data_IF_985610496755
#
_entry.id   IF_985610496755
#
_cell.length_a   1.000
_cell.length_b   1.000
_cell.length_c   1.000
_cell.angle_alpha   90.00
_cell.angle_beta   90.00
_cell.angle_gamma   90.00
#
_symmetry.space_group_name_H-M   'P 1'
#
loop_
_entity.id
_entity.type
_entity.pdbx_description
1 polymer ?
#
# COMPACT_ATOMS: atom_id res chain seq x y z
N UNK A 1 2.05 2.06 6.59
CA UNK A 1 1.86 2.38 5.86
C UNK A 1 0.30 2.60 5.06
N UNK A 2 -0.26 3.49 4.35
CA UNK A 2 -1.86 3.47 3.68
C UNK A 2 -1.64 4.08 2.73
N UNK A 3 -2.42 3.64 1.61
CA UNK A 3 -2.74 4.25 0.15
C UNK A 3 -4.21 4.68 0.01
N UNK A 4 -4.09 5.97 0.05
CA UNK A 4 -6.02 6.89 0.44
C UNK A 4 -6.08 7.44 -1.04
N UNK A 5 -7.50 7.05 -1.66
CA UNK A 5 -7.84 7.62 -2.68
C UNK A 5 -7.68 9.45 -2.76
N UNK A 6 -7.24 10.24 -3.29
CA UNK A 6 -7.07 11.68 -3.33
C UNK A 6 -8.30 12.62 -3.00
N UNK A 7 -8.94 12.31 -4.00
CA UNK A 7 -10.53 12.77 -3.51
C UNK A 7 -11.19 12.76 -2.01
N UNK A 8 -10.80 11.71 -1.23
CA UNK A 8 -10.95 11.66 0.30
C UNK A 8 -9.67 11.83 1.28
N UNK A 9 -8.97 12.28 0.86
CA UNK A 9 -7.50 12.17 1.59
C UNK A 9 -7.43 13.04 2.83
N UNK A 10 -8.40 14.06 2.55
CA UNK A 10 -8.75 14.94 4.33
C UNK A 10 -9.86 14.35 4.77
N UNK A 11 -10.16 13.25 4.69
CA UNK A 11 -10.89 12.66 5.61
C UNK A 11 -10.16 11.28 6.68
N UNK A 12 -8.95 11.45 6.23
CA UNK A 12 -7.97 10.38 7.02
C UNK A 12 -7.40 11.04 8.02
N UNK A 13 -7.43 10.92 9.31
CA UNK A 13 -7.18 11.84 10.56
C UNK A 13 -6.27 10.74 11.26
N UNK A 14 -5.64 10.31 10.69
CA UNK A 14 -4.44 9.71 11.54
C UNK A 14 -4.37 9.07 12.62
N UNK A 15 -3.53 9.24 13.90
CA UNK A 15 -3.37 8.78 14.94
C UNK A 15 -3.81 9.95 15.88
N UNK A 16 -3.83 11.02 15.31
CA UNK A 16 -4.48 12.36 16.07
C UNK A 16 -6.00 12.46 16.23
N UNK A 17 -6.94 11.54 17.25
CA UNK A 17 -7.77 11.84 17.00
C UNK A 17 -8.46 11.71 18.45
N UNK A 18 -9.50 12.39 19.16
CA UNK A 18 -10.00 12.00 19.90
C UNK A 18 -11.41 11.09 20.30
N UNK A 19 -11.15 10.13 19.30
CA UNK A 19 -11.77 9.26 19.28
C UNK A 19 -11.96 8.17 19.84
N UNK A 20 -12.66 6.93 20.09
CA UNK A 20 -12.36 5.70 21.08
C UNK A 20 -11.75 4.88 19.97
N UNK A 21 -11.04 4.85 18.71
CA UNK A 21 -10.47 4.09 17.80
C UNK A 21 -10.25 4.93 17.10
N UNK A 22 -9.12 5.54 16.63
CA UNK A 22 -8.37 6.30 15.57
C UNK A 22 -8.39 5.67 13.87
N UNK A 23 -7.84 5.96 13.26
CA UNK A 23 -8.47 5.89 11.66
C UNK A 23 -6.61 5.20 11.38
N UNK A 24 -5.97 5.07 12.60
CA UNK A 24 -4.73 4.86 12.51
C UNK A 24 -4.57 3.51 12.76
N UNK A 25 -5.39 3.26 14.19
CA UNK A 25 -5.75 2.12 15.09
C UNK A 25 -6.36 0.94 14.09
N UNK A 26 -7.36 1.28 12.96
CA UNK A 26 -8.00 0.49 12.29
C UNK A 26 -6.75 0.29 11.05
N UNK A 27 -6.09 1.18 10.81
CA UNK A 27 -4.75 0.75 9.80
C UNK A 27 -4.23 -0.25 10.64
N UNK A 28 -3.84 -0.35 11.75
CA UNK A 28 -2.98 -0.89 12.38
C UNK A 28 -3.57 -2.30 12.93
N UNK A 29 -5.02 -2.44 12.76
CA UNK A 29 -5.90 -3.67 12.92
C UNK A 29 -6.11 -4.52 11.87
N UNK A 30 -5.74 -4.03 10.72
CA UNK A 30 -5.30 -4.86 9.50
C UNK A 30 -4.28 -6.23 9.44
N UNK A 31 -4.81 -7.68 9.56
CA UNK A 31 -3.81 -8.80 9.06
C UNK A 31 -3.60 -8.90 7.57
N UNK A 32 -2.61 -9.41 7.70
CA UNK A 32 -1.97 -9.98 6.83
C UNK A 32 -0.83 -8.54 5.90
N UNK A 33 -1.11 -9.12 4.68
CA UNK A 33 0.08 -7.91 3.56
C UNK A 33 -0.68 -6.59 3.33
N UNK A 34 -1.78 -6.98 3.33
CA UNK A 34 -2.61 -5.85 2.85
C UNK A 34 -3.98 -6.01 3.29
N UNK A 35 -4.83 -4.70 3.07
CA UNK A 35 -5.98 -4.84 3.65
C UNK A 35 -7.12 -3.19 3.17
N UNK A 36 -8.36 -3.72 3.35
CA UNK A 36 -8.68 -2.53 2.96
C UNK A 36 -9.47 -1.60 4.36
N UNK A 37 -9.70 -0.83 4.65
CA UNK A 37 -10.26 0.25 5.46
C UNK A 37 -11.12 1.78 5.15
N UNK A 38 -11.84 1.64 5.33
CA UNK A 38 -13.56 2.49 5.20
C UNK A 38 -12.98 3.66 5.29
N UNK A 39 -12.51 4.85 4.41
CA UNK A 39 -12.00 6.40 4.86
C UNK A 39 -13.23 6.75 3.88
N UNK A 40 -13.75 8.33 4.75
CA UNK A 40 -15.02 9.26 4.05
C UNK A 40 -16.28 8.47 3.68
N UNK A 41 -16.69 8.08 2.09
CA UNK A 41 -16.96 7.73 1.07
C UNK A 41 -16.49 6.38 0.39
N UNK A 42 -15.24 6.04 0.57
CA UNK A 42 -14.25 5.60 0.06
C UNK A 42 -13.85 4.45 0.79
N UNK A 43 -12.83 3.61 0.24
CA UNK A 43 -11.82 2.73 1.15
C UNK A 43 -10.23 3.09 1.06
N UNK A 44 -9.67 3.08 2.09
CA UNK A 44 -8.00 2.98 1.78
C UNK A 44 -7.43 1.69 1.34
N UNK A 45 -5.99 1.14 0.98
CA UNK A 45 -5.69 0.36 0.82
C UNK A 45 -4.11 0.31 2.15
N UNK A 46 -4.23 -0.41 2.83
CA UNK A 46 -3.07 0.01 4.14
C UNK A 46 -1.84 -1.54 3.37
N UNK A 47 -1.06 -1.20 3.60
CA UNK A 47 0.67 -1.80 3.15
C UNK A 47 0.92 -2.41 4.69
N UNK A 48 0.22 -3.14 4.84
CA UNK A 48 1.22 -3.99 5.99
C UNK A 48 1.52 -3.05 7.22
N UNK A 49 1.84 -4.02 8.31
CA UNK A 49 2.03 -3.53 9.40
C UNK A 49 3.46 -2.87 9.85
N UNK A 50 4.97 -3.84 9.31
CA UNK A 50 6.22 -2.87 9.76
C UNK A 50 6.46 -2.27 8.72
N UNK A 51 6.88 -1.33 9.07
CA UNK A 51 7.84 0.29 8.49
C UNK A 51 8.52 -0.11 7.66
N UNK A 52 8.21 -0.20 5.88
CA UNK A 52 9.14 0.12 5.40
C UNK A 52 9.02 0.96 3.88
N UNK A 53 10.49 1.03 4.13
CA UNK A 53 11.15 1.66 2.15
C UNK A 53 9.58 1.23 1.31
N UNK A 54 8.50 1.90 0.48
CA UNK A 54 7.50 1.55 -0.76
C UNK A 54 7.95 2.59 -1.62
N UNK A 55 8.10 1.81 -3.12
CA UNK A 55 8.02 2.21 -4.01
C UNK A 55 6.64 1.90 -4.33
N UNK A 56 6.12 2.58 -5.78
CA UNK A 56 5.45 1.93 -7.02
C UNK A 56 5.74 1.85 -8.06
N UNK A 57 5.75 0.77 -8.98
CA UNK A 57 6.16 0.80 -10.34
C UNK A 57 4.94 0.38 -11.51
N UNK A 58 4.54 1.58 -11.95
CA UNK A 58 3.57 1.50 -12.32
C UNK A 58 3.00 0.94 -13.76
N UNK A 59 4.18 0.59 -14.36
CA UNK A 59 4.44 -0.93 -15.78
C UNK A 59 3.53 -1.88 -14.88
N UNK A 60 3.53 -2.22 -13.95
CA UNK A 60 2.99 -3.40 -13.09
C UNK A 60 2.13 -3.43 -12.11
N UNK A 61 1.47 -1.94 -11.96
CA UNK A 61 0.79 -2.04 -10.67
C UNK A 61 1.39 -2.28 -9.63
N UNK A 62 2.38 -2.34 -9.35
CA UNK A 62 3.11 -2.80 -8.07
C UNK A 62 4.31 -2.09 -7.22
N UNK A 63 3.25 -1.90 -5.78
CA UNK A 63 4.06 -1.36 -4.88
C UNK A 63 5.15 -2.87 -4.16
N UNK A 64 6.25 -2.23 -4.09
CA UNK A 64 7.10 -2.80 -3.67
C UNK A 64 7.52 -2.54 -1.82
N UNK A 65 7.74 -3.11 -1.23
CA UNK A 65 8.42 -2.39 -0.06
C UNK A 65 9.51 -3.36 0.58
N UNK A 66 10.38 -2.57 0.73
CA UNK A 66 11.74 -3.21 1.21
C UNK A 66 11.66 -3.64 2.22
N UNK A 67 11.32 -5.23 2.66
CA UNK A 67 11.88 -5.59 4.17
C UNK A 67 13.09 -5.72 4.20
N UNK A 68 14.36 -6.33 3.36
CA UNK A 68 15.46 -6.62 3.48
C UNK A 68 16.06 -6.74 1.98
N UNK A 69 17.40 -6.17 2.04
CA UNK A 69 18.14 -6.16 0.59
C UNK A 69 19.41 -5.62 0.83
N UNK A 70 20.62 -5.81 -0.06
CA UNK A 70 21.96 -4.76 0.50
C UNK A 70 21.84 -3.86 -0.11
N UNK A 71 21.07 -4.22 -1.37
CA UNK A 71 21.11 -3.03 -2.04
C UNK A 71 19.56 -2.11 -2.85
N UNK A 72 19.55 -1.44 -3.12
CA UNK A 72 17.73 -1.18 -4.40
C UNK A 72 18.20 -1.86 -5.65
N UNK A 73 18.99 -2.08 -5.90
CA UNK A 73 19.77 -2.49 -7.57
C UNK A 73 19.65 -4.03 -7.36
N UNK A 74 19.76 -4.73 -5.89
CA UNK A 74 19.64 -6.52 -5.69
C UNK A 74 17.93 -6.68 -5.68
N UNK A 75 17.59 -5.30 -4.77
CA UNK A 75 15.99 -5.90 -4.43
C UNK A 75 15.35 -5.59 -5.92
N UNK A 76 15.41 -4.35 -6.74
CA UNK A 76 14.57 -4.75 -8.18
C UNK A 76 14.95 -5.59 -8.96
N UNK A 77 15.73 -6.23 -8.90
CA UNK A 77 16.80 -7.14 -9.69
C UNK A 77 15.70 -8.24 -9.32
N UNK A 78 15.54 -8.57 -8.37
CA UNK A 78 14.58 -9.75 -7.94
C UNK A 78 13.31 -9.75 -8.38
N UNK A 79 12.71 -8.77 -8.65
CA UNK A 79 11.32 -8.23 -8.35
C UNK A 79 10.26 -9.50 -9.32
N UNK A 80 10.77 -10.01 -11.08
CA UNK A 80 10.60 -10.44 -11.64
C UNK A 80 10.50 -11.93 -11.19
N UNK A 81 11.40 -12.17 -11.09
CA UNK A 81 11.61 -13.55 -9.71
C UNK A 81 10.70 -13.47 -8.89
N UNK A 82 10.68 -12.96 -8.10
CA UNK A 82 9.56 -12.67 -6.88
C UNK A 82 8.28 -12.75 -7.42
N UNK A 83 7.78 -12.19 -8.19
CA UNK A 83 6.28 -12.03 -9.09
C UNK A 83 6.51 -13.87 -9.72
N UNK A 84 7.10 -14.65 -10.06
CA UNK A 84 6.51 -15.80 -10.86
C UNK A 84 6.51 -16.48 -9.81
N UNK A 85 7.46 -16.31 -8.63
CA UNK A 85 7.16 -17.63 -7.51
C UNK A 85 6.42 -16.82 -6.50
N UNK A 86 5.49 -16.21 -6.45
CA UNK A 86 4.75 -15.20 -5.40
C UNK A 86 3.45 -15.94 -5.37
N UNK A 87 3.45 -16.46 -4.00
CA UNK A 87 2.30 -17.47 -3.15
C UNK A 87 1.16 -15.90 -3.13
N UNK A 88 0.45 -15.64 -3.19
CA UNK A 88 -0.20 -14.92 -3.13
C UNK A 88 -1.67 -15.49 -1.87
N UNK A 89 -1.69 -13.65 -1.14
CA UNK A 89 -3.03 -14.02 -0.76
C UNK A 89 -4.47 -13.74 -1.29
N UNK A 90 -5.19 -14.01 -0.62
CA UNK A 90 -6.90 -14.01 -0.84
C UNK A 90 -6.99 -12.72 -1.61
N UNK A 91 -7.55 -12.23 -2.91
CA UNK A 91 -7.76 -11.29 -3.79
C UNK A 91 -8.73 -10.62 -3.27
N UNK A 92 -8.93 -9.41 -3.08
CA UNK A 92 -9.83 -8.06 -2.24
C UNK A 92 -10.31 -6.91 -3.14
N UNK A 93 -11.38 -6.84 -3.56
CA UNK A 93 -11.45 -6.04 -4.66
C UNK A 93 -11.86 -4.45 -4.35
N UNK A 94 -11.14 -3.67 -4.71
CA UNK A 94 -11.20 -2.24 -4.48
C UNK A 94 -11.62 -1.49 -5.49
N UNK A 95 -12.73 -0.49 -5.43
CA UNK A 95 -13.16 0.52 -5.80
C UNK A 95 -12.38 2.06 -6.15
N UNK A 96 -11.13 2.52 -7.10
CA UNK A 96 -10.77 3.46 -6.78
C UNK A 96 -10.89 4.66 -7.92
N UNK A 97 -11.17 5.62 -7.16
CA UNK A 97 -12.18 7.14 -7.74
C UNK A 97 -11.76 7.69 -8.25
N UNK A 98 -9.76 7.29 -8.60
CA UNK A 98 -8.91 7.86 -9.47
C UNK A 98 -7.71 7.61 -8.89
N UNK A 99 -6.56 8.56 -8.72
CA UNK A 99 -5.19 8.66 -7.87
C UNK A 99 -5.32 8.78 -6.59
N UNK A 100 -3.91 8.34 -6.20
CA UNK A 100 -4.08 7.51 -4.80
C UNK A 100 -2.71 8.35 -4.17
N UNK A 101 -2.72 8.21 -2.66
CA UNK A 101 -1.51 8.86 -2.35
C UNK A 101 -1.26 8.07 -1.07
N UNK A 102 -0.01 7.64 -1.29
CA UNK A 102 0.70 6.71 -0.42
C UNK A 102 1.43 7.31 0.95
N UNK A 103 1.16 7.41 1.94
CA UNK A 103 1.64 7.88 3.16
C UNK A 103 1.82 7.40 4.44
N UNK A 104 2.56 7.81 5.23
CA UNK A 104 2.52 7.16 6.68
C UNK A 104 1.31 7.27 7.40
N UNK A 105 0.60 5.75 7.85
CA UNK A 105 -0.97 6.45 8.28
C UNK A 105 -1.07 6.94 9.86
N UNK A 106 -0.04 7.66 10.17
CA UNK A 106 -0.05 8.37 11.51
C UNK A 106 -0.73 9.60 11.22
N UNK A 107 -0.11 10.45 9.94
CA UNK A 107 -0.67 11.78 9.71
C UNK A 107 -1.84 11.53 9.36
N UNK A 108 -2.29 12.94 9.70
CA UNK A 108 -3.30 13.83 8.83
C UNK A 108 -3.43 13.43 7.31
N UNK A 109 -4.05 13.20 6.66
CA UNK A 109 -4.10 13.20 5.05
C UNK A 109 -4.03 14.91 4.53
N UNK A 110 -4.86 15.56 5.11
CA UNK A 110 -5.02 17.19 5.07
C UNK A 110 -3.33 17.95 5.70
N UNK A 111 -2.39 17.22 6.29
CA UNK A 111 -0.95 17.67 6.85
C UNK A 111 -0.05 17.49 6.31
N UNK A 112 -0.42 16.54 4.74
CA UNK A 112 1.01 15.92 3.95
C UNK A 112 1.82 17.02 2.78
N UNK A 113 3.37 16.97 3.84
CA UNK A 113 3.94 17.89 2.71
C UNK A 113 4.57 16.43 1.35
N UNK A 114 4.93 17.63 0.50
CA UNK A 114 5.74 17.42 -0.89
C UNK A 114 6.48 15.79 -0.62
N UNK A 115 7.24 16.07 0.60
CA UNK A 115 8.18 15.39 0.65
C UNK A 115 7.97 13.73 1.47
N UNK A 116 6.83 13.61 2.16
CA UNK A 116 6.49 12.73 2.95
C UNK A 116 5.19 12.16 2.44
N UNK A 117 5.14 12.17 0.68
CA UNK A 117 4.06 10.46 0.19
C UNK A 117 4.41 11.07 -1.35
N UNK A 118 3.83 9.48 -1.22
CA UNK A 118 3.93 9.53 -3.04
C UNK A 118 2.14 9.43 -3.53
N UNK A 119 2.07 10.53 -4.66
CA UNK A 119 1.25 9.90 -5.66
C UNK A 119 1.53 9.21 -6.80
N UNK A 120 0.09 8.27 -6.60
CA UNK A 120 -0.01 7.37 -7.67
C UNK A 120 -1.15 7.53 -8.50
N UNK A 121 -1.14 7.80 -9.92
CA UNK A 121 -1.86 8.18 -10.67
C UNK A 121 -2.89 7.01 -11.36
N UNK A 122 -3.70 6.12 -10.58
CA UNK A 122 -4.21 5.56 -11.14
C UNK A 122 -5.73 5.98 -11.45
N UNK A 123 -5.99 5.40 -12.93
CA UNK A 123 -7.47 5.45 -13.29
C UNK A 123 -8.31 5.32 -12.41
N UNK A 124 -9.41 5.63 -12.87
CA UNK A 124 -11.27 5.31 -12.04
C UNK A 124 -11.34 3.59 -12.34
N UNK A 125 -11.92 3.17 -11.58
CA UNK A 125 -12.35 1.32 -11.85
C UNK A 125 -11.84 0.55 -10.89
N UNK A 126 -12.50 -0.79 -10.81
CA UNK A 126 -12.52 -1.63 -10.09
C UNK A 126 -11.24 -2.38 -10.34
N UNK A 127 -10.45 -2.94 -8.95
CA UNK A 127 -8.82 -2.96 -9.08
C UNK A 127 -9.17 -4.33 -7.89
N UNK A 128 -8.81 -5.53 -8.92
CA UNK A 128 -8.53 -6.35 -7.69
C UNK A 128 -6.85 -6.35 -7.44
N UNK A 129 -7.09 -6.39 -5.85
CA UNK A 129 -5.53 -6.53 -4.92
C UNK A 129 -5.52 -7.73 -4.39
N UNK A 130 -3.94 -7.78 -4.96
CA UNK A 130 -3.39 -9.12 -3.92
C UNK A 130 -1.79 -8.71 -3.58
N UNK A 131 -1.51 -9.47 -2.49
CA UNK A 131 -0.32 -9.43 -1.69
C UNK A 131 0.11 -10.73 -1.21
N UNK A 132 1.93 -10.07 -1.22
CA UNK A 132 2.41 -11.93 -0.98
C UNK A 132 3.67 -10.99 -0.40
N UNK A 133 4.30 -12.10 0.63
CA UNK A 133 5.55 -11.87 1.31
C UNK A 133 7.02 -12.81 0.15
N UNK A 134 7.92 -12.38 -0.37
CA UNK A 134 8.38 -13.08 -1.02
C UNK A 134 10.51 -13.14 -0.22
N UNK A 135 10.60 -13.84 -0.30
CA UNK A 135 12.34 -14.21 -0.14
C UNK A 135 12.93 -14.98 -1.37
N UNK A 136 13.05 -14.10 -2.16
CA UNK A 136 14.11 -14.58 -3.24
C UNK A 136 15.50 -15.34 -3.03
N UNK A 137 15.98 -15.02 -2.08
CA UNK A 137 17.33 -15.00 -1.34
C UNK A 137 17.12 -15.24 0.31
N UNK A 138 18.30 -15.16 1.35
CA UNK A 138 18.41 -15.41 2.42
C UNK A 138 18.42 -14.10 3.10
N UNK A 139 19.00 -13.01 2.22
CA UNK A 139 19.36 -11.32 2.57
C UNK A 139 18.36 -10.56 1.70
N UNK A 140 17.52 -11.20 0.89
CA UNK A 140 16.09 -10.07 0.21
C UNK A 140 15.26 -11.03 0.94
N UNK A 141 14.19 -10.00 1.11
CA UNK A 141 12.57 -9.86 1.37
C UNK A 141 11.90 -8.77 1.31
N UNK A 142 10.85 -8.88 0.25
CA UNK A 142 10.18 -8.32 -0.26
C UNK A 142 8.61 -8.80 0.37
N UNK A 143 7.92 -7.69 0.48
CA UNK A 143 6.42 -7.30 0.66
C UNK A 143 5.87 -6.54 -0.94
N UNK A 144 5.28 -7.40 -1.84
CA UNK A 144 4.59 -6.94 -2.73
C UNK A 144 2.73 -6.81 -2.65
N UNK A 145 2.86 -5.86 -2.91
CA UNK A 145 1.01 -5.93 -3.21
C UNK A 145 0.88 -5.67 -4.53
N UNK A 146 -0.05 -5.89 -5.44
CA UNK A 146 -0.44 -5.79 -6.73
C UNK A 146 -1.84 -5.41 -7.19
N UNK A 147 -1.94 -3.97 -7.90
CA UNK A 147 -2.94 -3.79 -8.29
C UNK A 147 -3.19 -4.24 -9.61
N UNK A 148 -4.46 -5.04 -9.68
CA UNK A 148 -4.97 -5.57 -11.46
C UNK A 148 -6.35 -4.58 -11.56
N UNK A 149 -6.29 -3.44 -12.39
CA UNK A 149 -7.41 -2.88 -12.90
C UNK A 149 -8.22 -4.28 -13.39
N UNK A 150 -9.78 -3.98 -13.22
CA UNK A 150 -10.55 -5.60 -13.83
C UNK A 150 -11.69 -4.79 -15.11
N UNK A 151 -11.66 -5.74 -15.74
CA UNK A 151 -12.88 -5.20 -17.12
C UNK A 151 -14.05 -4.35 -16.81
#
# INVERSE_FOLDING_TARGET
MIVVPEVVLSSWSGADSDESETDYDRACGVDGYAGLVAVGQSQALVLGDDPASTSFLPERGLFVRWCAAESEEELLGSVDAALADAAWEPEQLWDVPGPVVLFDSAWPGDELEPENHLRVDLEPGRYSVRATYVEPNPETWLNLVQLRRLP
#
